data_IF_568764517862
#
_entry.id   IF_568764517862
#
_cell.length_a   1.000
_cell.length_b   1.000
_cell.length_c   1.000
_cell.angle_alpha   90.00
_cell.angle_beta   90.00
_cell.angle_gamma   90.00
#
_symmetry.space_group_name_H-M   'P 1'
#
loop_
_entity.id
_entity.type
_entity.pdbx_description
1 polymer ?
#
# COMPACT_ATOMS: atom_id res chain seq x y z
N UNK A 1 -21.12 -31.10 27.21
CA UNK A 1 -21.39 -29.57 26.19
C UNK A 1 -20.96 -28.40 26.32
N UNK A 2 -21.66 -27.67 27.50
CA UNK A 2 -21.55 -26.33 27.56
C UNK A 2 -19.92 -25.87 27.57
N UNK A 3 -18.88 -26.65 28.24
CA UNK A 3 -17.72 -26.47 28.24
C UNK A 3 -16.65 -26.68 27.29
N UNK A 4 -17.20 -27.53 26.18
CA UNK A 4 -16.49 -27.59 24.74
C UNK A 4 -17.06 -26.31 23.87
N UNK A 5 -18.50 -25.98 24.07
CA UNK A 5 -19.06 -24.39 23.73
C UNK A 5 -18.34 -23.50 23.99
N UNK A 6 -17.68 -23.47 25.06
CA UNK A 6 -17.03 -22.75 25.84
C UNK A 6 -15.45 -22.34 25.42
N UNK A 7 -15.04 -23.50 25.10
CA UNK A 7 -13.75 -23.46 24.37
C UNK A 7 -13.65 -22.87 23.44
N UNK A 8 -14.77 -23.63 22.51
CA UNK A 8 -15.25 -23.03 20.86
C UNK A 8 -15.16 -22.05 20.51
N UNK A 9 -16.01 -21.24 21.52
CA UNK A 9 -16.06 -20.00 21.30
C UNK A 9 -14.76 -19.16 21.53
N UNK A 10 -13.88 -19.27 22.80
CA UNK A 10 -12.52 -18.24 22.81
C UNK A 10 -12.09 -18.90 21.40
N UNK A 11 -11.68 -20.14 21.19
CA UNK A 11 -11.17 -20.04 20.30
C UNK A 11 -10.99 -19.57 18.68
N UNK A 12 -12.69 -19.56 18.57
CA UNK A 12 -12.89 -18.70 17.36
C UNK A 12 -12.82 -16.55 17.39
N UNK A 13 -12.90 -16.37 19.01
CA UNK A 13 -12.91 -15.20 19.47
C UNK A 13 -11.00 -14.70 19.10
N UNK A 14 -10.43 -15.50 19.72
CA UNK A 14 -9.23 -15.27 19.19
C UNK A 14 -8.27 -15.96 17.61
N UNK A 15 -9.09 -15.96 17.18
CA UNK A 15 -8.57 -16.33 15.49
C UNK A 15 -9.60 -14.81 14.85
N UNK A 16 -10.60 -14.31 15.18
CA UNK A 16 -11.29 -13.25 14.70
C UNK A 16 -10.01 -12.20 15.14
N UNK A 17 -9.62 -11.81 15.90
CA UNK A 17 -8.79 -10.80 16.60
C UNK A 17 -7.60 -10.54 15.28
N UNK A 18 -6.90 -11.48 14.74
CA UNK A 18 -6.26 -11.86 13.62
C UNK A 18 -6.12 -11.21 12.60
N UNK A 19 -7.74 -10.95 12.19
CA UNK A 19 -7.99 -10.79 10.77
C UNK A 19 -8.10 -8.64 10.94
N UNK A 20 -8.05 -8.23 11.46
CA UNK A 20 -7.35 -6.90 11.90
C UNK A 20 -6.32 -6.34 11.21
N UNK A 21 -5.98 -7.02 10.19
CA UNK A 21 -4.84 -5.92 9.52
C UNK A 21 -5.32 -4.37 8.85
N UNK A 22 -4.66 -3.39 9.92
CA UNK A 22 -4.64 -2.35 9.73
C UNK A 22 -3.85 -1.58 8.06
N UNK A 23 -5.24 -1.55 7.60
CA UNK A 23 -4.97 -0.35 6.50
C UNK A 23 -4.15 0.76 7.01
N UNK A 24 -3.14 0.68 6.58
CA UNK A 24 -2.10 2.06 7.38
C UNK A 24 -1.87 2.64 5.85
N UNK A 25 -3.40 3.50 5.45
CA UNK A 25 -3.54 4.47 4.47
C UNK A 25 -3.11 5.74 5.17
N UNK A 26 -1.75 6.49 4.91
CA UNK A 26 -0.93 7.09 5.39
C UNK A 26 0.41 6.75 5.39
N UNK A 27 1.13 6.07 5.49
CA UNK A 27 2.25 5.89 5.12
C UNK A 27 3.28 5.85 4.19
N UNK A 28 2.94 6.45 3.44
CA UNK A 28 3.25 6.47 1.71
C UNK A 28 3.61 7.57 1.18
N UNK A 29 4.90 8.20 0.90
CA UNK A 29 5.11 9.12 0.29
C UNK A 29 7.05 9.22 0.14
N UNK A 30 7.55 10.55 -0.37
CA UNK A 30 8.54 10.80 -0.41
C UNK A 30 9.52 11.10 1.26
N UNK A 31 8.42 11.87 1.73
CA UNK A 31 8.44 12.34 3.05
C UNK A 31 8.49 11.60 4.22
N UNK A 32 8.08 10.61 3.90
CA UNK A 32 7.97 9.64 5.24
C UNK A 32 8.58 8.49 4.99
N UNK A 33 9.28 8.22 4.01
CA UNK A 33 10.76 7.49 3.65
C UNK A 33 11.84 8.20 4.11
N UNK A 34 11.67 9.40 3.49
CA UNK A 34 13.47 10.49 4.31
C UNK A 34 13.25 10.63 5.60
N UNK A 35 12.15 10.59 6.30
CA UNK A 35 12.17 10.85 8.18
C UNK A 35 12.49 9.38 8.79
N UNK A 36 12.04 8.27 7.95
CA UNK A 36 12.02 6.53 8.27
C UNK A 36 13.25 6.41 8.13
N UNK A 37 14.75 7.54 7.23
CA UNK A 37 15.90 7.26 6.61
C UNK A 37 16.56 8.11 7.78
N UNK A 38 15.99 9.40 7.58
CA UNK A 38 16.89 10.04 8.92
C UNK A 38 16.74 9.29 10.45
N UNK A 39 15.90 9.09 10.80
CA UNK A 39 15.95 7.98 11.95
C UNK A 39 16.99 6.86 12.10
N UNK A 40 17.11 5.81 10.88
CA UNK A 40 18.13 5.05 11.05
C UNK A 40 19.27 5.53 10.92
N UNK A 41 19.11 6.89 10.51
CA UNK A 41 21.04 7.17 10.64
C UNK A 41 21.37 7.53 11.60
N UNK A 42 20.43 8.25 12.17
CA UNK A 42 20.85 8.79 13.26
C UNK A 42 21.23 7.45 14.40
N UNK A 43 20.66 6.13 14.47
CA UNK A 43 20.92 5.18 15.28
C UNK A 43 22.11 4.82 14.74
N UNK A 44 22.47 4.60 13.38
CA UNK A 44 23.67 4.46 12.43
C UNK A 44 25.13 4.53 13.43
N UNK A 45 24.72 6.32 13.30
CA UNK A 45 26.06 6.79 13.89
C UNK A 45 25.58 6.72 15.44
N UNK A 46 24.76 6.72 16.15
CA UNK A 46 25.03 6.65 17.72
C UNK A 46 25.89 5.18 18.11
N UNK A 47 25.92 4.06 17.23
CA UNK A 47 26.34 2.68 17.35
C UNK A 47 27.65 2.26 16.53
N UNK A 48 28.61 4.20 15.97
CA UNK A 48 29.63 3.76 14.96
C UNK A 48 29.46 3.10 14.22
N UNK A 49 28.43 2.48 13.17
CA UNK A 49 27.91 1.58 12.26
C UNK A 49 28.03 2.40 10.89
N UNK A 50 29.62 2.64 10.46
CA UNK A 50 29.87 3.53 9.34
C UNK A 50 29.80 2.66 8.01
N UNK A 51 29.19 1.54 8.14
CA UNK A 51 29.10 1.31 6.67
C UNK A 51 27.29 1.49 6.56
N UNK A 52 26.86 1.37 7.38
CA UNK A 52 25.43 1.44 7.65
C UNK A 52 24.73 2.88 7.50
N UNK A 53 25.88 3.64 7.86
CA UNK A 53 26.33 5.44 7.89
C UNK A 53 25.82 5.52 6.42
N UNK A 54 27.21 4.97 5.36
CA UNK A 54 27.24 5.28 4.23
C UNK A 54 26.11 4.80 3.00
N UNK A 55 25.37 3.99 3.32
CA UNK A 55 24.53 3.10 3.01
C UNK A 55 23.16 4.16 2.94
N UNK A 56 22.92 4.95 4.39
CA UNK A 56 22.06 5.25 4.72
C UNK A 56 21.54 6.73 3.71
N UNK A 57 23.58 7.15 3.75
CA UNK A 57 23.08 8.65 3.16
C UNK A 57 22.96 8.74 1.87
N UNK A 58 23.67 7.60 1.04
CA UNK A 58 23.25 7.41 -0.45
C UNK A 58 21.28 7.29 -0.58
N UNK A 59 21.16 6.07 0.24
CA UNK A 59 19.75 6.11 0.19
C UNK A 59 19.19 7.71 0.38
N UNK A 60 19.45 8.69 1.46
CA UNK A 60 18.89 9.47 1.42
C UNK A 60 19.22 10.75 0.18
N UNK A 61 20.40 10.75 -0.21
CA UNK A 61 20.16 11.63 -1.52
C UNK A 61 19.39 10.95 -2.94
N UNK A 62 19.56 9.90 -2.92
CA UNK A 62 18.49 9.74 -3.99
C UNK A 62 17.14 9.84 -3.87
N UNK A 63 16.28 9.67 -2.67
CA UNK A 63 15.38 10.22 -2.58
C UNK A 63 14.87 11.67 -2.35
N UNK A 64 15.68 12.64 -2.13
CA UNK A 64 16.15 13.93 -2.31
C UNK A 64 16.25 14.24 -3.92
N UNK A 65 17.33 13.56 -4.67
CA UNK A 65 17.16 13.46 -5.87
C UNK A 65 16.20 13.17 -7.11
N UNK A 66 15.82 11.90 -6.53
CA UNK A 66 14.35 11.25 -7.43
C UNK A 66 13.19 11.00 -6.87
N UNK A 67 13.22 11.46 -5.67
CA UNK A 67 11.67 10.79 -5.24
C UNK A 67 10.76 12.46 -5.22
N UNK A 68 9.75 12.16 -6.16
CA UNK A 68 8.82 13.42 -6.27
C UNK A 68 7.67 12.30 -6.14
N UNK A 69 6.80 12.98 -4.74
CA UNK A 69 5.06 12.70 -4.37
C UNK A 69 4.36 12.41 -5.67
N UNK A 70 4.73 13.29 -6.45
CA UNK A 70 4.16 13.26 -7.58
C UNK A 70 4.08 12.08 -8.72
N UNK A 71 4.80 11.32 -8.33
CA UNK A 71 5.23 10.13 -9.14
C UNK A 71 3.97 8.91 -8.87
N UNK A 72 3.66 9.18 -7.33
CA UNK A 72 2.60 7.84 -6.77
C UNK A 72 1.10 8.89 -7.44
N UNK A 73 0.71 9.95 -7.06
CA UNK A 73 -0.48 10.57 -7.73
C UNK A 73 -0.30 10.45 -9.20
N UNK A 74 0.39 10.77 -10.33
CA UNK A 74 0.65 10.42 -12.02
C UNK A 74 -0.29 8.62 -12.15
N UNK A 75 0.65 7.79 -11.51
CA UNK A 75 0.63 6.41 -11.24
C UNK A 75 -1.14 6.02 -11.16
N UNK A 76 -1.79 6.53 -9.60
CA UNK A 76 -3.05 6.52 -9.51
C UNK A 76 -4.04 7.16 -10.50
N UNK A 77 -3.71 8.24 -11.02
CA UNK A 77 -4.10 8.96 -11.98
C UNK A 77 -4.43 8.17 -13.45
N UNK A 78 -3.08 7.69 -13.91
CA UNK A 78 -2.76 6.80 -14.86
C UNK A 78 -4.24 5.38 -14.79
N UNK A 79 -4.26 5.02 -13.55
CA UNK A 79 -4.78 4.08 -13.37
C UNK A 79 -6.48 4.16 -13.22
N UNK A 80 -6.91 5.41 -12.75
CA UNK A 80 -8.28 5.37 -12.56
C UNK A 80 -8.42 5.88 -14.31
N UNK A 81 -7.46 6.71 -15.38
CA UNK A 81 -7.93 6.70 -16.75
C UNK A 81 -7.89 5.30 -17.10
N UNK A 82 -7.47 4.50 -16.97
CA UNK A 82 -7.31 3.03 -18.19
C UNK A 82 -8.59 2.57 -16.96
N UNK A 83 -9.07 2.18 -15.90
CA UNK A 83 -10.11 1.79 -15.46
C UNK A 83 -11.33 2.38 -16.07
N UNK A 84 -11.40 3.87 -16.36
CA UNK A 84 -12.50 4.73 -17.00
C UNK A 84 -12.38 4.13 -18.29
N UNK A 85 -11.80 3.74 -19.27
CA UNK A 85 -11.76 3.55 -20.23
C UNK A 85 -12.53 1.98 -20.22
N UNK A 86 -11.70 0.99 -19.73
CA UNK A 86 -12.28 0.14 -19.63
C UNK A 86 -13.45 -0.34 -19.52
N UNK A 87 -14.32 0.26 -18.21
CA UNK A 87 -16.29 0.26 -18.68
C UNK A 87 -16.35 0.94 -19.29
N UNK A 88 -15.51 2.23 -20.00
CA UNK A 88 -16.58 2.42 -21.48
C UNK A 88 -16.64 1.56 -22.22
N UNK A 89 -15.60 0.94 -22.40
CA UNK A 89 -15.84 -0.06 -23.54
C UNK A 89 -16.52 -1.19 -23.23
N UNK A 90 -16.51 -1.94 -22.05
CA UNK A 90 -17.81 -3.02 -21.10
C UNK A 90 -18.74 -2.28 -21.55
N UNK A 91 -19.39 -1.07 -21.05
CA UNK A 91 -20.87 -0.55 -21.38
C UNK A 91 -21.34 -0.62 -23.13
N UNK A 92 -19.72 -0.30 -24.22
CA UNK A 92 -20.39 0.07 -25.23
C UNK A 92 -20.57 -1.66 -25.82
N UNK A 93 -19.68 -2.85 -25.07
CA UNK A 93 -19.80 -4.41 -25.40
C UNK A 93 -21.43 -4.73 -25.03
N UNK A 94 -22.04 -4.26 -24.29
CA UNK A 94 -22.81 -4.50 -23.55
C UNK A 94 -24.26 -4.18 -24.32
N UNK A 95 -24.13 -2.61 -24.45
CA UNK A 95 -24.95 -2.06 -25.67
C UNK A 95 -25.74 -2.83 -26.70
N UNK A 96 -24.09 -3.01 -27.39
CA UNK A 96 -24.25 -4.16 -28.61
C UNK A 96 -24.83 -5.97 -28.16
N UNK A 97 -24.60 -6.22 -27.30
CA UNK A 97 -24.90 -7.26 -27.18
C UNK A 97 -26.61 -7.32 -26.71
N UNK A 98 -27.01 -5.78 -26.15
CA UNK A 98 -28.50 -6.20 -26.31
C UNK A 98 -28.91 -5.72 -26.99
N UNK A 99 -28.66 -4.83 -27.98
CA UNK A 99 -29.16 -4.78 -29.23
C UNK A 99 -29.15 -6.17 -30.13
N UNK A 100 -28.68 -6.92 -30.11
CA UNK A 100 -28.42 -8.08 -30.64
C UNK A 100 -29.34 -8.70 -30.43
N UNK A 101 -29.91 -8.65 -29.09
CA UNK A 101 -31.02 -9.50 -28.35
C UNK A 101 -32.15 -9.23 -28.90
N UNK A 102 -32.50 -7.94 -29.52
CA UNK A 102 -33.94 -7.21 -29.76
C UNK A 102 -33.80 -7.22 -30.85
N UNK A 103 -33.05 -7.83 -31.97
CA UNK A 103 -33.06 -7.86 -33.28
C UNK A 103 -33.25 -9.64 -33.46
#
# INVERSE_FOLDING_TARGET
MKQHYLRITILAGLLYSFMISGVMAGYEGCGYKRQQLEHQLEYAQAYNNAHRVAGLQRALRQINEHCTDNRLLTQKENKIVEKKRKVADRRRELDEARNRLNH
#
